data_IF_220583860981
#
_entry.id   IF_220583860981
#
_cell.length_a   1.000
_cell.length_b   1.000
_cell.length_c   1.000
_cell.angle_alpha   90.00
_cell.angle_beta   90.00
_cell.angle_gamma   90.00
#
_symmetry.space_group_name_H-M   'P 1'
#
loop_
_entity.id
_entity.type
_entity.pdbx_description
1 polymer ?
#
# COMPACT_ATOMS: atom_id res chain seq x y z
N UNK A 1 -37.04 23.18 42.99
CA UNK A 1 -36.07 24.05 42.33
C UNK A 1 -35.45 23.10 41.67
N UNK A 2 -35.28 22.85 40.12
CA UNK A 2 -35.05 21.53 39.15
C UNK A 2 -33.56 21.94 38.71
N UNK A 3 -32.72 20.93 38.87
CA UNK A 3 -31.25 20.80 38.32
C UNK A 3 -30.80 20.20 37.43
N UNK A 4 -32.00 19.98 36.27
CA UNK A 4 -31.63 19.12 35.24
C UNK A 4 -30.99 19.51 33.97
N UNK A 5 -30.92 20.73 33.68
CA UNK A 5 -30.58 20.76 32.46
C UNK A 5 -29.47 21.26 32.07
N UNK A 6 -28.01 21.12 32.99
CA UNK A 6 -26.65 21.80 32.78
C UNK A 6 -26.30 19.87 32.18
N UNK A 7 -26.59 18.69 32.25
CA UNK A 7 -25.91 17.23 31.59
C UNK A 7 -26.31 17.34 30.58
N UNK A 8 -27.35 17.78 29.75
CA UNK A 8 -27.55 17.58 28.27
C UNK A 8 -26.74 18.09 27.59
N UNK A 9 -26.55 19.54 28.01
CA UNK A 9 -26.07 20.37 26.91
C UNK A 9 -24.33 19.82 26.80
N UNK A 10 -23.58 19.25 28.24
CA UNK A 10 -21.96 18.22 28.23
C UNK A 10 -22.25 17.72 27.58
N UNK A 11 -22.98 16.81 26.88
CA UNK A 11 -23.22 15.27 26.26
C UNK A 11 -23.44 16.01 24.71
N UNK A 12 -23.77 17.17 24.38
CA UNK A 12 -24.08 17.55 23.29
C UNK A 12 -22.75 18.12 22.62
N UNK A 13 -21.88 18.72 23.45
CA UNK A 13 -20.75 19.30 22.97
C UNK A 13 -19.62 18.18 23.29
N UNK A 14 -19.71 17.28 23.22
CA UNK A 14 -18.28 16.77 23.44
C UNK A 14 -18.80 15.00 22.23
N UNK A 15 -19.79 15.04 21.66
CA UNK A 15 -20.11 13.90 20.66
C UNK A 15 -19.24 14.54 19.62
N UNK A 16 -19.13 15.92 18.86
CA UNK A 16 -18.11 15.41 17.62
C UNK A 16 -16.72 15.03 17.72
N UNK A 17 -15.92 15.21 18.61
CA UNK A 17 -14.92 14.95 18.67
C UNK A 17 -14.57 12.67 18.57
N UNK A 18 -15.89 12.19 18.97
CA UNK A 18 -15.63 10.97 18.39
C UNK A 18 -16.24 10.65 17.30
N UNK A 19 -16.87 11.42 16.55
CA UNK A 19 -16.54 10.90 14.73
C UNK A 19 -15.70 12.11 13.75
N UNK A 20 -14.62 12.52 14.77
CA UNK A 20 -13.44 12.83 13.78
C UNK A 20 -12.68 11.27 13.51
N UNK A 21 -13.61 10.69 12.11
CA UNK A 21 -12.86 9.69 11.12
C UNK A 21 -11.34 9.95 11.16
N UNK A 22 -10.36 8.75 11.74
CA UNK A 22 -8.97 8.79 11.46
C UNK A 22 -8.86 9.30 10.68
N UNK A 23 -8.18 10.49 9.78
CA UNK A 23 -7.72 11.67 8.65
C UNK A 23 -6.10 10.23 8.10
N UNK A 24 -6.27 9.06 8.68
CA UNK A 24 -5.20 8.69 8.60
C UNK A 24 -4.82 8.46 6.92
N UNK A 25 -3.94 9.06 6.40
CA UNK A 25 -3.13 8.30 5.29
C UNK A 25 -2.13 7.41 5.70
N UNK A 26 -1.73 6.40 4.53
CA UNK A 26 -0.14 5.91 5.18
C UNK A 26 0.66 5.60 4.37
N UNK A 27 2.01 5.00 4.42
CA UNK A 27 2.91 4.80 3.37
C UNK A 27 2.50 3.30 2.76
N UNK A 28 2.51 3.31 2.24
CA UNK A 28 1.73 1.43 1.41
C UNK A 28 2.54 0.95 0.63
N UNK A 29 2.90 -0.06 0.78
CA UNK A 29 3.52 -1.04 -0.03
C UNK A 29 3.36 -2.02 -0.09
N UNK A 30 3.34 -2.65 -1.60
CA UNK A 30 2.70 -3.97 -1.88
C UNK A 30 4.16 -4.59 -2.85
N UNK A 31 3.92 -5.70 -3.21
CA UNK A 31 5.05 -6.27 -3.46
C UNK A 31 4.97 -7.56 -4.37
N UNK A 32 5.43 -7.37 -5.54
CA UNK A 32 4.48 -8.61 -6.56
C UNK A 32 5.85 -9.82 -6.68
N UNK A 33 5.54 -11.03 -6.53
CA UNK A 33 6.60 -11.99 -7.07
C UNK A 33 6.39 -12.93 -8.37
N UNK A 34 6.98 -13.86 -8.96
CA UNK A 34 6.62 -14.77 -9.73
C UNK A 34 6.43 -15.94 -8.60
N UNK A 35 5.02 -16.68 -8.77
CA UNK A 35 4.89 -17.64 -8.05
C UNK A 35 5.50 -18.91 -7.59
N UNK A 36 6.11 -18.83 -6.67
CA UNK A 36 6.90 -20.22 -5.72
C UNK A 36 6.02 -21.42 -6.26
N UNK A 37 6.71 -22.35 -5.72
CA UNK A 37 5.71 -23.98 -5.51
C UNK A 37 5.69 -24.12 -4.14
N UNK A 38 4.46 -23.96 -3.69
CA UNK A 38 3.86 -23.49 -2.28
C UNK A 38 4.05 -25.19 -1.49
N UNK A 39 3.95 -26.50 -2.46
CA UNK A 39 3.91 -27.56 -1.95
C UNK A 39 5.51 -27.82 -1.79
N UNK A 40 6.50 -27.91 -2.48
CA UNK A 40 7.66 -27.96 -2.68
C UNK A 40 8.61 -26.79 -1.76
N UNK A 41 8.14 -26.25 -1.57
CA UNK A 41 8.65 -24.53 -0.75
C UNK A 41 10.08 -24.08 -1.81
N UNK A 42 9.64 -24.54 -3.28
CA UNK A 42 11.10 -23.98 -4.11
C UNK A 42 10.37 -22.94 -4.81
N UNK A 43 11.57 -21.93 -5.29
CA UNK A 43 11.14 -21.24 -5.58
C UNK A 43 12.30 -21.19 -6.93
N UNK A 44 12.11 -21.31 -8.43
CA UNK A 44 13.58 -21.59 -9.68
C UNK A 44 13.22 -20.71 -10.71
N UNK A 45 12.05 -19.63 -10.91
CA UNK A 45 12.14 -18.69 -11.37
C UNK A 45 13.58 -17.31 -12.05
N UNK A 46 14.25 -17.40 -10.18
CA UNK A 46 15.05 -16.53 -10.89
C UNK A 46 16.72 -17.32 -10.86
N UNK A 47 16.60 -18.51 -10.71
CA UNK A 47 17.92 -19.47 -11.33
C UNK A 47 17.75 -19.23 -12.92
N UNK A 48 16.66 -18.96 -13.80
CA UNK A 48 16.76 -18.78 -15.14
C UNK A 48 16.35 -17.41 -15.37
N UNK A 49 16.85 -16.79 -16.66
CA UNK A 49 16.14 -15.51 -17.18
C UNK A 49 14.81 -15.45 -17.11
N UNK A 50 14.40 -14.12 -16.64
CA UNK A 50 13.01 -13.69 -16.39
C UNK A 50 11.67 -14.20 -18.15
N UNK A 51 11.52 -14.59 -17.94
CA UNK A 51 10.33 -14.89 -18.78
C UNK A 51 9.90 -13.40 -19.76
N UNK A 52 9.53 -13.43 -20.79
CA UNK A 52 9.30 -12.27 -21.54
C UNK A 52 7.71 -11.77 -21.05
N UNK A 53 6.99 -12.65 -20.85
CA UNK A 53 5.53 -12.46 -20.00
C UNK A 53 5.70 -12.26 -18.62
N UNK A 54 6.38 -13.01 -18.10
CA UNK A 54 6.61 -12.39 -16.20
C UNK A 54 6.59 -11.42 -16.30
N UNK A 55 8.16 -10.46 -17.27
CA UNK A 55 8.53 -8.91 -17.46
C UNK A 55 7.20 -8.48 -18.06
N UNK A 56 6.43 -8.42 -18.90
CA UNK A 56 5.66 -7.74 -19.25
C UNK A 56 4.22 -7.67 -17.86
N UNK A 57 4.38 -8.74 -17.21
CA UNK A 57 2.84 -8.98 -16.26
C UNK A 57 3.53 -8.04 -15.09
N UNK A 58 4.98 -7.66 -14.64
CA UNK A 58 5.16 -7.10 -13.50
C UNK A 58 5.13 -5.36 -14.03
N UNK A 59 5.21 -5.05 -15.42
CA UNK A 59 5.40 -3.79 -15.78
C UNK A 59 3.54 -3.30 -15.93
N UNK A 60 2.40 -4.32 -16.86
CA UNK A 60 1.41 -3.93 -16.43
C UNK A 60 0.96 -3.91 -14.70
N UNK A 61 1.28 -4.83 -14.02
CA UNK A 61 1.24 -3.62 -12.17
C UNK A 61 1.67 -2.98 -11.88
N UNK A 62 2.77 -2.43 -12.62
CA UNK A 62 3.47 -1.06 -12.17
C UNK A 62 2.54 -0.37 -12.91
N UNK A 63 2.03 -0.11 -13.66
CA UNK A 63 1.09 0.81 -14.43
C UNK A 63 -0.29 0.57 -13.95
N UNK A 64 -0.85 -0.50 -13.16
CA UNK A 64 -2.04 -0.58 -12.27
C UNK A 64 -1.68 0.16 -11.15
N UNK A 65 -0.76 -0.37 -10.88
CA UNK A 65 -0.09 0.41 -9.51
C UNK A 65 -0.17 1.68 -9.75
N UNK A 66 0.61 2.46 -10.40
CA UNK A 66 0.83 3.91 -10.10
C UNK A 66 -0.21 4.77 -10.79
N UNK A 67 -1.64 4.18 -11.45
CA UNK A 67 -2.77 4.76 -12.40
C UNK A 67 -3.33 4.87 -10.62
N UNK A 68 -3.63 3.72 -10.06
CA UNK A 68 -4.70 3.13 -8.71
C UNK A 68 -4.11 4.38 -7.28
N UNK A 69 -2.67 4.62 -7.48
CA UNK A 69 -2.15 5.50 -6.23
C UNK A 69 -1.96 7.11 -6.74
N UNK A 70 -1.96 7.33 -7.83
CA UNK A 70 -2.37 9.05 -8.50
C UNK A 70 -3.65 9.07 -8.18
N UNK A 71 -4.69 8.13 -8.15
CA UNK A 71 -6.30 9.02 -7.91
C UNK A 71 -6.62 9.80 -6.80
N UNK A 72 -7.04 11.14 -7.17
CA UNK A 72 -7.31 11.42 -6.03
C UNK A 72 -8.05 10.93 -4.49
N UNK A 73 -8.77 9.87 -5.17
CA UNK A 73 -9.60 9.43 -3.45
C UNK A 73 -8.31 8.79 -3.25
N UNK A 74 -7.44 7.93 -3.52
CA UNK A 74 -6.07 7.15 -2.92
C UNK A 74 -5.32 7.89 -2.32
N UNK A 75 -4.07 8.52 -3.31
CA UNK A 75 -3.09 9.16 -2.59
C UNK A 75 -2.63 10.85 -2.83
N UNK A 76 -3.87 11.08 -3.68
CA UNK A 76 -3.97 12.64 -3.68
C UNK A 76 -3.07 12.73 -5.02
N UNK A 77 -2.16 13.89 -4.75
CA UNK A 77 -0.75 14.59 -5.52
C UNK A 77 0.84 13.94 -4.85
N UNK A 78 0.60 13.38 -4.36
CA UNK A 78 1.99 12.52 -4.02
C UNK A 78 2.62 10.97 -5.05
N UNK A 79 1.25 10.39 -5.16
CA UNK A 79 1.58 9.18 -6.26
C UNK A 79 2.39 8.17 -5.17
N UNK A 80 3.24 7.59 -6.06
CA UNK A 80 4.20 6.72 -5.67
C UNK A 80 5.27 6.13 -6.72
N UNK A 81 5.95 5.13 -6.72
CA UNK A 81 7.01 4.47 -7.31
C UNK A 81 7.01 3.05 -7.17
N UNK A 82 7.95 2.59 -8.50
CA UNK A 82 8.13 1.13 -8.37
C UNK A 82 9.33 0.86 -8.02
N UNK A 83 10.31 -0.04 -7.72
CA UNK A 83 11.39 -0.87 -7.97
C UNK A 83 11.60 -1.23 -9.30
N UNK A 84 12.89 -1.42 -9.75
CA UNK A 84 13.34 -2.27 -11.09
C UNK A 84 13.05 -3.91 -9.98
N UNK A 85 12.58 -5.19 -11.01
CA UNK A 85 12.74 -6.14 -11.36
C UNK A 85 13.71 -7.03 -10.60
N UNK A 86 14.16 -7.36 -9.66
CA UNK A 86 15.22 -7.88 -9.15
C UNK A 86 14.80 -9.32 -8.77
N UNK A 87 16.01 -10.14 -8.42
CA UNK A 87 16.02 -11.28 -7.96
C UNK A 87 16.29 -11.09 -6.23
N UNK A 88 14.85 -11.97 -5.63
CA UNK A 88 15.66 -12.24 -3.83
C UNK A 88 15.50 -13.58 -3.49
N UNK A 89 15.71 -14.27 -2.63
CA UNK A 89 15.18 -15.21 -1.96
C UNK A 89 14.29 -15.01 -0.68
N UNK A 90 12.47 -15.53 -1.31
CA UNK A 90 11.77 -16.26 -0.31
C UNK A 90 12.39 -16.47 1.07
N UNK A 91 11.80 -16.23 2.13
CA UNK A 91 11.89 -16.45 3.36
C UNK A 91 10.95 -18.01 3.07
N UNK A 92 12.08 -18.95 3.71
CA UNK A 92 11.22 -20.29 4.26
C UNK A 92 10.94 -21.16 2.79
N UNK A 93 11.76 -20.52 1.65
CA UNK A 93 11.28 -21.21 0.21
C UNK A 93 13.21 -21.64 -0.50
N UNK A 94 13.27 -22.85 -0.84
CA UNK A 94 14.95 -22.60 -1.47
C UNK A 94 14.71 -22.09 -3.02
N UNK A 95 16.07 -21.94 -3.36
CA UNK A 95 16.07 -21.14 -4.29
C UNK A 95 16.06 -19.12 -4.46
N UNK A 96 15.95 -19.28 -6.07
CA UNK A 96 15.23 -17.43 -6.03
C UNK A 96 14.42 -17.19 -6.98
N UNK A 97 13.29 -16.59 -6.92
CA UNK A 97 12.38 -15.50 -8.07
C UNK A 97 12.76 -14.09 -7.90
N UNK A 98 11.69 -13.93 -8.70
CA UNK A 98 12.03 -12.25 -9.40
C UNK A 98 10.87 -11.42 -8.61
N UNK A 99 10.76 -10.22 -7.84
CA UNK A 99 9.81 -9.40 -7.15
C UNK A 99 10.08 -8.02 -7.53
N UNK A 100 9.53 -7.12 -7.15
CA UNK A 100 9.23 -5.94 -7.99
C UNK A 100 7.97 -5.56 -6.59
N UNK A 101 8.72 -4.61 -5.68
CA UNK A 101 8.23 -3.59 -4.67
C UNK A 101 7.83 -2.06 -5.22
N UNK A 102 6.19 -1.94 -5.04
CA UNK A 102 5.52 -0.49 -5.41
C UNK A 102 5.39 0.05 -3.90
N UNK A 103 5.77 1.62 -3.87
CA UNK A 103 5.70 2.41 -2.89
C UNK A 103 4.44 3.52 -3.15
N UNK A 104 3.52 3.60 -2.28
CA UNK A 104 2.54 4.46 -2.22
C UNK A 104 3.09 5.75 -0.90
N UNK A 105 2.96 6.92 -1.22
CA UNK A 105 3.04 8.15 -0.21
C UNK A 105 1.74 8.24 0.04
N UNK A 106 1.56 8.44 1.32
CA UNK A 106 -0.13 8.91 1.85
C UNK A 106 -1.21 8.45 1.14
N UNK A 107 -1.25 7.16 0.94
CA UNK A 107 -2.20 6.51 0.48
C UNK A 107 -3.22 6.61 1.63
N UNK A 108 -4.70 6.68 1.33
CA UNK A 108 -5.76 6.52 2.36
C UNK A 108 -5.44 5.33 2.97
N UNK A 109 -5.75 5.48 4.69
CA UNK A 109 -6.17 3.76 5.25
C UNK A 109 -7.12 3.38 5.30
N UNK A 110 -8.26 3.91 4.27
CA UNK A 110 -9.72 3.11 3.87
C UNK A 110 -8.92 1.75 3.17
N UNK A 111 -9.21 0.70 3.81
CA UNK A 111 -8.84 -0.48 3.52
C UNK A 111 -9.73 -1.01 2.51
N UNK A 112 -11.34 -0.73 2.24
CA UNK A 112 -11.78 -0.78 1.18
C UNK A 112 -11.39 -0.20 0.10
N UNK A 113 -10.77 1.11 -0.09
CA UNK A 113 -9.58 1.65 -1.66
C UNK A 113 -9.03 0.61 -1.70
N UNK A 114 -7.96 -0.61 -0.97
CA UNK A 114 -7.04 -1.58 -1.09
C UNK A 114 -8.02 -2.01 -2.36
N UNK A 115 -9.27 -2.67 -2.27
CA UNK A 115 -9.67 -3.74 -3.56
C UNK A 115 -9.55 -3.02 -4.68
N UNK A 116 -9.87 -1.69 -4.60
CA UNK A 116 -9.80 -1.06 -6.26
C UNK A 116 -7.93 -1.17 -6.38
N UNK A 117 -7.01 -1.70 -6.49
CA UNK A 117 -5.50 -1.96 -6.72
C UNK A 117 -5.96 -3.29 -7.92
N UNK A 118 -6.91 -3.89 -7.89
CA UNK A 118 -7.05 -5.14 -8.83
C UNK A 118 -6.04 -6.42 -8.73
N UNK A 119 -6.24 -7.29 -9.14
CA UNK A 119 -5.91 -8.77 -8.81
C UNK A 119 -4.08 -8.56 -9.68
N UNK A 120 -3.27 -8.91 -9.69
CA UNK A 120 -1.90 -9.19 -10.17
C UNK A 120 -2.41 -9.78 -11.64
N UNK A 121 -1.21 -9.23 -12.71
CA UNK A 121 -1.66 -10.62 -13.73
C UNK A 121 -1.36 -12.02 -13.59
N UNK A 122 -1.30 -12.93 -14.17
CA UNK A 122 -1.60 -14.09 -14.47
C UNK A 122 -0.09 -15.21 -13.74
N UNK A 123 1.24 -14.21 -14.14
CA UNK A 123 2.17 -14.76 -14.22
C UNK A 123 2.89 -14.21 -12.91
N UNK A 124 2.30 -13.62 -12.28
CA UNK A 124 2.96 -12.70 -11.10
C UNK A 124 1.78 -12.98 -9.59
N UNK A 125 2.08 -13.36 -8.57
CA UNK A 125 1.23 -13.15 -7.68
C UNK A 125 1.53 -11.93 -6.58
N UNK A 126 0.54 -11.60 -5.66
CA UNK A 126 0.76 -10.47 -4.46
C UNK A 126 1.64 -11.08 -3.82
N UNK A 127 3.07 -10.82 -3.65
CA UNK A 127 4.06 -11.67 -2.32
C UNK A 127 3.46 -11.16 -0.98
N UNK A 128 3.32 -9.51 -1.07
CA UNK A 128 3.13 -8.96 0.46
C UNK A 128 2.69 -7.48 0.35
N UNK A 129 1.63 -7.03 1.32
CA UNK A 129 1.49 -5.64 1.16
C UNK A 129 1.57 -5.76 2.45
N UNK A 130 1.59 -4.26 2.87
CA UNK A 130 1.32 -4.10 4.31
C UNK A 130 1.50 -2.37 3.67
N UNK A 131 1.30 -1.79 5.35
CA UNK A 131 0.99 -0.24 5.40
C UNK A 131 1.77 0.08 6.40
N UNK A 132 2.58 1.52 6.58
CA UNK A 132 3.49 1.76 7.61
C UNK A 132 3.34 3.30 7.81
N UNK A 133 3.37 3.68 8.82
CA UNK A 133 3.03 5.44 9.38
C UNK A 133 1.46 5.94 9.43
N UNK A 134 1.68 6.29 10.26
CA UNK A 134 -0.05 6.85 9.98
C UNK A 134 0.17 8.83 9.75
N UNK A 135 0.60 9.21 8.38
CA UNK A 135 0.49 10.45 8.03
C UNK A 135 -0.79 10.92 7.80
N UNK A 136 -0.89 12.62 7.50
CA UNK A 136 -2.13 13.03 7.34
C UNK A 136 -2.03 13.01 5.77
N UNK A 137 -3.40 12.82 5.30
CA UNK A 137 -3.96 12.80 3.83
C UNK A 137 -3.46 14.43 3.09
N UNK A 138 -3.51 15.39 3.70
CA UNK A 138 -3.88 16.95 2.87
C UNK A 138 -1.86 17.23 3.04
N UNK A 139 -2.26 17.50 1.85
CA UNK A 139 -0.80 17.99 1.32
C UNK A 139 -1.77 19.75 0.77
N UNK A 140 -1.70 20.41 1.71
CA UNK A 140 -1.75 21.92 1.56
C UNK A 140 -0.32 22.21 0.57
N UNK A 141 -0.23 22.81 -0.48
CA UNK A 141 0.40 22.79 -1.51
C UNK A 141 1.97 23.17 -0.84
N UNK A 142 2.58 23.25 0.68
CA UNK A 142 3.69 23.72 0.45
C UNK A 142 4.12 22.50 1.25
N UNK A 143 3.65 21.56 1.83
CA UNK A 143 4.14 20.55 2.89
C UNK A 143 5.01 19.61 1.80
N UNK A 144 6.23 20.18 1.99
CA UNK A 144 7.43 19.24 1.55
C UNK A 144 7.51 17.64 2.15
N UNK A 145 7.37 16.46 1.13
CA UNK A 145 7.25 15.12 2.15
C UNK A 145 6.43 14.35 1.44
N UNK A 146 6.14 13.89 0.10
CA UNK A 146 5.68 13.26 -0.63
C UNK A 146 6.56 11.74 -1.11
N UNK A 147 7.83 12.59 -0.06
CA UNK A 147 9.05 10.85 -0.09
C UNK A 147 8.71 10.22 0.70
N UNK A 148 8.19 8.29 -0.17
CA UNK A 148 7.66 7.32 0.40
C UNK A 148 9.15 6.81 1.08
N UNK A 149 9.57 7.41 3.07
CA UNK A 149 10.06 7.05 3.75
C UNK A 149 9.81 5.99 4.71
N UNK A 150 9.37 4.97 3.88
CA UNK A 150 8.88 3.83 4.45
C UNK A 150 9.69 2.64 5.48
N UNK A 151 11.21 3.04 5.23
CA UNK A 151 12.17 2.33 6.25
C UNK A 151 12.24 3.42 7.51
N UNK A 152 11.55 4.66 7.44
CA UNK A 152 11.98 5.59 8.95
C UNK A 152 10.22 5.72 9.59
N UNK A 153 9.43 4.89 9.32
CA UNK A 153 8.35 4.39 10.01
C UNK A 153 8.84 3.34 10.83
N UNK A 154 9.09 3.98 12.34
CA UNK A 154 9.47 3.23 13.51
C UNK A 154 7.50 2.97 13.92
#
# INVERSE_FOLDING_TARGET
MRFIPYLAALLLTLAPSALAKKRGCVHFMVSYQVPCDKKAKRCEAGDYSITKEAYLDFMTAQETFLAWVRSPAIGGTCGGYCSLVRRAHKKSYKGMTYFMDCFGARVTADKQAYLLLGAPPANIELAFMDTKCNVWCDVKSQRTGCTPNYASCK
#
